data_IF_203558005359
#
_entry.id   IF_203558005359
#
_cell.length_a   1.000
_cell.length_b   1.000
_cell.length_c   1.000
_cell.angle_alpha   90.00
_cell.angle_beta   90.00
_cell.angle_gamma   90.00
#
_symmetry.space_group_name_H-M   'P 1'
#
loop_
_entity.id
_entity.type
_entity.pdbx_description
1 polymer ?
#
# COMPACT_ATOMS: atom_id res chain seq x y z
N UNK A 1 -10.31 7.02 -15.58
CA UNK A 1 -11.62 6.83 -15.54
C UNK A 1 -11.84 5.39 -15.58
N UNK A 2 -11.67 4.76 -16.65
CA UNK A 2 -11.90 2.86 -16.77
C UNK A 2 -10.65 2.47 -15.49
N UNK A 3 -9.65 3.04 -15.12
CA UNK A 3 -8.75 2.64 -14.74
C UNK A 3 -8.96 2.44 -13.70
N UNK A 4 -9.86 3.39 -12.65
CA UNK A 4 -10.32 3.81 -11.58
C UNK A 4 -10.96 2.99 -10.59
N UNK A 5 -11.97 2.67 -12.19
CA UNK A 5 -12.91 1.11 -12.04
C UNK A 5 -12.47 -0.18 -11.72
N UNK A 6 -11.80 -0.12 -12.33
CA UNK A 6 -10.57 -1.88 -12.72
C UNK A 6 -9.95 -1.83 -11.38
N UNK A 7 -9.38 -0.79 -10.82
CA UNK A 7 -8.45 -0.74 -9.52
C UNK A 7 -9.67 -1.45 -8.24
N UNK A 8 -10.79 -0.35 -8.39
CA UNK A 8 -12.17 -1.07 -6.99
C UNK A 8 -12.47 -2.48 -7.55
N UNK A 9 -12.54 -2.70 -9.11
CA UNK A 9 -13.10 -3.86 -8.70
C UNK A 9 -11.83 -5.08 -8.31
N UNK A 10 -11.17 -4.92 -8.79
CA UNK A 10 -10.13 -5.41 -7.81
C UNK A 10 -9.98 -5.72 -6.53
N UNK A 11 -9.58 -4.23 -5.61
CA UNK A 11 -10.18 -4.21 -4.34
C UNK A 11 -11.53 -4.66 -3.72
N UNK A 12 -12.48 -4.90 -4.20
CA UNK A 12 -13.66 -5.42 -3.93
C UNK A 12 -13.94 -6.79 -4.15
N UNK A 13 -13.01 -7.46 -5.02
CA UNK A 13 -12.70 -8.67 -4.91
C UNK A 13 -11.90 -9.44 -4.12
N UNK A 14 -11.06 -8.51 -3.25
CA UNK A 14 -10.49 -9.06 -2.59
C UNK A 14 -10.57 -8.75 -0.97
N UNK A 15 -10.90 -8.31 -0.93
CA UNK A 15 -12.26 -8.10 0.18
C UNK A 15 -13.35 -9.02 0.48
N UNK A 16 -14.01 -9.22 -0.85
CA UNK A 16 -14.67 -10.60 -0.76
C UNK A 16 -14.44 -11.78 -0.51
N UNK A 17 -12.87 -11.48 -0.75
CA UNK A 17 -11.77 -13.43 -0.41
C UNK A 17 -11.43 -12.99 1.02
N UNK A 18 -11.71 -12.36 1.55
CA UNK A 18 -11.25 -11.96 2.72
C UNK A 18 -9.99 -11.03 3.39
N UNK A 19 -9.93 -10.77 1.87
CA UNK A 19 -8.24 -10.37 1.96
C UNK A 19 -8.35 -9.00 2.36
N UNK A 20 -6.88 -8.37 2.00
CA UNK A 20 -6.72 -6.54 2.67
C UNK A 20 -6.48 -5.69 1.63
N UNK A 21 -6.80 -4.50 1.36
CA UNK A 21 -6.01 -3.21 0.64
C UNK A 21 -5.29 -2.74 1.60
N UNK A 22 -3.86 -2.52 0.55
CA UNK A 22 -2.49 -1.79 1.29
C UNK A 22 -2.05 -1.72 0.30
N UNK A 23 -1.95 0.03 1.29
CA UNK A 23 -1.76 1.54 0.20
C UNK A 23 0.23 1.14 0.55
N UNK A 24 0.33 1.58 -0.40
CA UNK A 24 2.26 1.92 -0.22
C UNK A 24 3.17 3.37 -0.38
N UNK A 25 3.58 3.82 -0.15
CA UNK A 25 4.40 5.03 -0.45
C UNK A 25 4.99 6.10 0.12
N UNK A 26 6.16 6.85 -0.42
CA UNK A 26 6.53 7.64 0.17
C UNK A 26 6.13 9.28 0.34
N UNK A 27 6.79 9.67 1.44
CA UNK A 27 6.22 10.91 2.00
C UNK A 27 5.18 11.47 1.56
N UNK A 28 4.45 12.46 0.74
CA UNK A 28 3.23 12.89 1.09
C UNK A 28 2.33 12.04 0.35
N UNK A 29 2.33 11.02 -0.51
CA UNK A 29 1.97 9.42 -0.98
C UNK A 29 1.86 8.76 -0.28
N UNK A 30 2.63 8.14 0.67
CA UNK A 30 2.60 7.54 1.64
C UNK A 30 1.96 7.77 2.99
N UNK A 31 1.92 9.35 3.32
CA UNK A 31 1.23 9.61 4.06
C UNK A 31 -0.46 9.95 3.81
N UNK A 32 -0.92 10.24 2.65
CA UNK A 32 -1.98 9.95 1.78
C UNK A 32 -2.62 8.80 2.29
N UNK A 33 -1.82 7.67 1.82
CA UNK A 33 -2.05 6.45 1.94
C UNK A 33 -2.89 6.03 3.26
N UNK A 34 -2.16 6.16 4.30
CA UNK A 34 -2.02 6.11 6.01
C UNK A 34 -3.64 6.97 6.63
N UNK A 35 -3.63 8.04 5.92
CA UNK A 35 -4.67 8.97 6.27
C UNK A 35 -6.16 8.13 5.80
N UNK A 36 -6.35 7.97 4.65
CA UNK A 36 -7.46 7.08 4.06
C UNK A 36 -7.84 5.65 4.70
N UNK A 37 -6.47 5.14 5.25
CA UNK A 37 -6.92 3.87 5.93
C UNK A 37 -7.54 3.98 7.30
N UNK A 38 -6.64 5.37 7.83
CA UNK A 38 -7.06 5.91 8.96
C UNK A 38 -8.94 5.54 9.18
N UNK A 39 -8.92 6.20 8.06
CA UNK A 39 -10.73 6.85 8.53
C UNK A 39 -11.42 5.88 8.48
N UNK A 40 -10.96 4.50 7.74
CA UNK A 40 -11.99 3.50 6.89
C UNK A 40 -12.95 2.74 8.69
N UNK A 41 -11.74 2.37 9.46
CA UNK A 41 -13.02 2.16 10.55
C UNK A 41 -13.64 2.87 11.27
N UNK A 42 -13.40 4.35 11.45
CA UNK A 42 -14.79 5.38 12.30
C UNK A 42 -16.04 5.12 11.13
N UNK A 43 -15.07 5.59 9.88
CA UNK A 43 -16.10 5.74 8.80
C UNK A 43 -17.27 4.64 8.32
N UNK A 44 -16.53 3.47 7.98
CA UNK A 44 -17.33 1.74 7.70
C UNK A 44 -17.50 1.15 8.79
N UNK A 45 -17.02 1.32 10.11
CA UNK A 45 -17.17 0.00 10.89
C UNK A 45 -16.37 -1.07 10.50
N UNK A 46 -15.31 -0.73 9.83
CA UNK A 46 -14.12 -1.99 9.29
C UNK A 46 -12.86 -2.14 10.72
N UNK A 47 -12.39 -3.80 10.46
CA UNK A 47 -11.27 -3.74 10.88
C UNK A 47 -9.94 -2.84 10.44
N UNK A 48 -9.56 -2.48 11.13
CA UNK A 48 -8.14 -1.69 11.59
C UNK A 48 -7.25 -2.28 10.07
N UNK A 49 -7.00 -3.54 10.11
CA UNK A 49 -6.35 -4.52 9.14
C UNK A 49 -7.20 -4.81 7.91
N UNK A 50 -8.26 -4.16 7.49
CA UNK A 50 -8.79 -4.29 6.15
C UNK A 50 -7.92 -3.51 5.48
N UNK A 51 -7.76 -2.24 5.48
CA UNK A 51 -7.68 -1.05 5.06
C UNK A 51 -6.08 -0.69 5.68
N UNK A 52 -5.05 -0.55 5.05
CA UNK A 52 -3.58 -0.57 5.61
C UNK A 52 -2.77 0.46 4.97
N UNK A 53 -2.29 1.34 5.57
CA UNK A 53 -1.12 2.62 4.68
C UNK A 53 0.49 2.00 5.34
N UNK A 54 0.84 2.14 4.26
CA UNK A 54 2.63 1.91 4.45
C UNK A 54 3.26 3.06 3.94
N UNK A 55 3.99 3.25 5.06
CA UNK A 55 4.98 4.54 4.29
C UNK A 55 6.34 4.43 4.59
N UNK A 56 7.40 4.39 3.67
CA UNK A 56 8.60 4.66 3.84
C UNK A 56 9.46 5.35 4.53
N UNK A 57 9.95 4.70 5.75
CA UNK A 57 10.60 4.94 6.76
C UNK A 57 9.78 4.88 8.05
N UNK A 58 8.44 4.25 7.63
CA UNK A 58 7.81 3.97 9.23
C UNK A 58 7.26 5.07 9.76
N UNK A 59 6.47 4.82 11.07
CA UNK A 59 5.95 5.70 11.86
C UNK A 59 6.65 7.25 11.92
N UNK A 60 8.06 7.83 12.21
CA UNK A 60 8.68 8.42 12.02
C UNK A 60 8.11 9.48 10.96
N UNK A 61 8.06 8.68 9.61
CA UNK A 61 7.97 8.95 8.58
C UNK A 61 6.40 9.87 8.42
N UNK A 62 5.96 9.82 9.18
CA UNK A 62 4.17 10.47 8.94
C UNK A 62 4.15 12.15 10.09
N UNK A 63 5.18 12.19 10.53
CA UNK A 63 5.65 13.10 11.51
C UNK A 63 6.81 14.14 10.28
N UNK A 64 7.70 14.08 10.01
CA UNK A 64 8.92 14.44 9.24
C UNK A 64 9.42 13.39 8.24
N UNK A 65 10.10 14.21 7.04
CA UNK A 65 10.55 13.13 6.50
C UNK A 65 11.89 12.43 6.90
N UNK A 66 12.06 11.51 6.26
CA UNK A 66 13.00 10.73 6.40
C UNK A 66 13.81 10.52 5.23
N UNK A 67 15.12 10.81 5.29
CA UNK A 67 15.78 11.16 4.25
C UNK A 67 16.29 9.59 3.68
N UNK A 68 16.09 9.58 2.26
CA UNK A 68 16.62 8.26 1.56
C UNK A 68 15.72 6.74 2.02
N UNK A 69 14.60 7.13 2.58
CA UNK A 69 13.63 6.11 2.58
C UNK A 69 12.96 5.60 1.70
N UNK A 70 12.95 6.65 0.48
CA UNK A 70 12.28 5.98 -0.40
C UNK A 70 12.86 5.38 -1.54
N UNK A 71 14.72 5.41 -1.02
CA UNK A 71 15.40 4.78 -1.77
C UNK A 71 15.75 3.70 -1.60
N UNK A 72 15.00 3.02 -0.75
CA UNK A 72 15.32 1.99 -0.18
C UNK A 72 14.54 0.66 -0.36
N UNK A 73 15.08 -0.23 -1.12
CA UNK A 73 14.20 -1.59 -2.18
C UNK A 73 13.90 -2.39 -0.91
N UNK A 74 14.81 -2.57 -0.05
CA UNK A 74 14.55 -4.16 0.85
C UNK A 74 13.73 -3.34 1.85
N UNK A 75 13.45 -2.30 2.05
CA UNK A 75 12.51 -1.58 3.20
C UNK A 75 11.39 -2.38 2.27
N UNK A 76 11.10 -2.06 1.52
CA UNK A 76 9.84 -2.33 0.56
C UNK A 76 9.34 -3.42 0.74
N UNK A 77 10.32 -4.24 0.28
CA UNK A 77 10.04 -6.39 0.18
C UNK A 77 10.02 -6.40 1.65
N UNK A 78 10.66 -6.35 2.39
CA UNK A 78 10.26 -6.40 4.11
C UNK A 78 8.75 -5.92 4.55
N UNK A 79 8.36 -5.15 4.17
CA UNK A 79 7.11 -4.49 4.85
C UNK A 79 6.14 -5.54 3.81
N UNK A 80 6.15 -6.52 2.60
CA UNK A 80 5.10 -6.60 2.32
C UNK A 80 5.32 -8.52 2.53
N UNK A 81 6.50 -8.64 3.00
CA UNK A 81 7.20 -10.17 4.09
C UNK A 81 6.57 -9.92 5.21
N UNK A 82 6.81 -9.10 6.13
CA UNK A 82 6.48 -9.11 7.17
C UNK A 82 5.08 -9.04 7.21
N UNK A 83 3.97 -7.84 6.80
CA UNK A 83 2.64 -8.34 6.51
C UNK A 83 1.73 -9.50 5.93
N UNK A 84 2.63 -9.96 5.75
CA UNK A 84 2.65 -11.49 5.10
C UNK A 84 1.36 -11.37 3.92
N UNK A 85 1.79 -10.40 2.82
CA UNK A 85 0.85 -9.85 1.71
C UNK A 85 0.95 -11.25 1.01
N UNK A 86 -0.48 -11.51 -0.12
CA UNK A 86 -0.61 -13.09 -0.30
C UNK A 86 -1.86 -12.53 -1.07
N UNK A 87 -2.00 -13.83 -2.13
CA UNK A 87 -3.24 -13.83 -2.98
C UNK A 87 -4.52 -13.13 -2.83
N UNK A 88 -4.52 -12.85 -1.58
CA UNK A 88 -6.10 -12.66 -1.71
C UNK A 88 -6.00 -10.84 -0.98
N UNK A 89 -4.50 -10.14 -1.07
CA UNK A 89 -4.62 -8.96 -0.97
C UNK A 89 -4.64 -7.83 -2.31
N UNK A 90 -4.78 -6.73 -2.16
CA UNK A 90 -4.84 -5.82 -3.32
C UNK A 90 -3.22 -4.86 -2.39
N UNK A 91 -2.50 -4.91 -3.29
CA UNK A 91 -1.35 -3.69 -2.89
C UNK A 91 -1.29 -2.44 -3.80
N UNK A 92 -1.82 -0.79 -3.22
CA UNK A 92 -1.28 -0.22 -4.12
C UNK A 92 -0.64 1.06 -3.97
N UNK A 93 0.37 0.92 -4.78
CA UNK A 93 1.38 1.58 -5.23
C UNK A 93 1.45 2.91 -5.20
N UNK A 94 1.67 4.02 -4.63
CA UNK A 94 0.90 5.61 -4.98
C UNK A 94 2.47 6.53 -4.74
N UNK A 95 2.92 6.75 -5.96
CA UNK A 95 4.33 7.30 -6.14
C UNK A 95 3.96 8.65 -7.43
N UNK A 96 4.37 10.05 -7.07
CA UNK A 96 4.30 10.88 -8.32
C UNK A 96 4.96 10.71 -9.27
N UNK A 97 6.57 10.55 -9.13
CA UNK A 97 7.37 10.13 -10.03
C UNK A 97 7.83 8.76 -10.85
N UNK A 98 6.90 7.99 -10.49
CA UNK A 98 6.64 6.60 -10.97
C UNK A 98 7.54 6.05 -10.87
N UNK A 99 8.75 6.53 -9.92
CA UNK A 99 10.20 5.78 -10.10
C UNK A 99 10.60 5.61 -9.18
N UNK A 100 10.30 5.80 -7.76
CA UNK A 100 10.19 5.41 -6.38
C UNK A 100 10.42 4.33 -5.84
N UNK A 101 11.92 3.61 -5.75
CA UNK A 101 12.08 2.42 -5.68
C UNK A 101 12.03 1.39 -4.25
N UNK A 102 11.62 2.14 -3.18
CA UNK A 102 10.69 1.05 -2.50
C UNK A 102 9.05 0.64 -2.62
N UNK A 103 8.73 1.83 -3.32
CA UNK A 103 7.26 1.34 -4.12
C UNK A 103 7.18 0.53 -4.94
N UNK A 104 8.22 0.20 -6.34
CA UNK A 104 8.46 -0.15 -6.76
C UNK A 104 8.52 -2.07 -6.81
N UNK A 105 9.73 -1.94 -5.64
CA UNK A 105 10.03 -3.06 -5.01
C UNK A 105 9.19 -3.84 -3.96
N UNK A 106 8.31 -3.17 -3.35
CA UNK A 106 6.86 -3.21 -2.65
C UNK A 106 5.94 -3.86 -3.44
N UNK A 107 5.39 -3.33 -4.91
CA UNK A 107 4.39 -4.17 -5.67
C UNK A 107 5.24 -5.19 -6.11
N UNK A 108 6.18 -5.14 -7.16
CA UNK A 108 7.15 -6.36 -7.53
C UNK A 108 7.16 -7.69 -6.27
N UNK A 109 7.51 -7.39 -5.16
CA UNK A 109 7.17 -8.53 -4.30
C UNK A 109 5.69 -8.93 -3.68
N UNK A 110 5.13 -7.88 -3.88
CA UNK A 110 3.49 -7.98 -3.94
C UNK A 110 2.67 -9.38 -4.99
N UNK A 111 3.17 -8.82 -5.94
CA UNK A 111 3.14 -9.42 -7.32
C UNK A 111 3.86 -11.19 -7.27
N UNK A 112 5.04 -11.13 -6.81
CA UNK A 112 5.50 -12.22 -6.89
C UNK A 112 4.95 -13.43 -5.65
N UNK A 113 4.26 -12.33 -4.50
CA UNK A 113 3.32 -13.51 -3.25
C UNK A 113 2.35 -13.88 -3.87
N UNK A 114 1.64 -13.79 -5.26
CA UNK A 114 0.70 -13.47 -5.73
C UNK A 114 -0.54 -12.51 -5.61
N UNK A 115 -0.19 -10.92 -5.07
CA UNK A 115 -1.34 -10.28 -4.52
C UNK A 115 -1.69 -9.46 -5.76
N UNK A 116 -2.67 -9.12 -6.09
CA UNK A 116 -2.96 -8.05 -7.42
C UNK A 116 -2.41 -6.69 -6.71
N UNK A 117 -1.83 -6.11 -7.79
CA UNK A 117 -1.07 -5.10 -8.02
C UNK A 117 -1.99 -3.74 -8.41
N UNK A 118 -1.73 -2.45 -7.71
CA UNK A 118 -2.07 -1.29 -8.89
C UNK A 118 -1.20 -0.36 -8.70
N UNK A 119 -0.66 0.90 -9.37
CA UNK A 119 -0.03 1.81 -9.19
C UNK A 119 -0.78 3.35 -10.12
N UNK A 120 -0.59 4.11 -8.80
CA UNK A 120 -0.92 5.39 -8.82
C UNK A 120 -0.04 6.60 -9.17
#
# INVERSE_FOLDING_TARGET
GVEIALAMELIEASFRAGGRLLYVGAGSSGRLGVLDAAECPPTFGTPPEMVVGIIAGGAPALLKSVEGAEDDPNAGIAEMDSRRVGPNDTVVGIAASGTTPFVRAALGRAQALGARTVFL
#
